data_IF_813764232606
#
_entry.id   IF_813764232606
#
_cell.length_a   1.000
_cell.length_b   1.000
_cell.length_c   1.000
_cell.angle_alpha   90.00
_cell.angle_beta   90.00
_cell.angle_gamma   90.00
#
_symmetry.space_group_name_H-M   'P 1'
#
loop_
_entity.id
_entity.type
_entity.pdbx_description
1 polymer ?
#
# COMPACT_ATOMS: atom_id res chain seq x y z
N UNK A 1 -30.57 2.97 -53.40
CA UNK A 1 -30.37 3.94 -54.14
C UNK A 1 -28.97 4.84 -53.00
N UNK A 2 -28.21 5.07 -54.33
CA UNK A 2 -27.00 5.53 -53.45
C UNK A 2 -27.20 7.33 -53.92
N UNK A 3 -26.54 7.79 -52.71
CA UNK A 3 -26.44 9.17 -52.49
C UNK A 3 -25.01 9.85 -53.19
N UNK A 4 -25.22 10.01 -54.26
CA UNK A 4 -23.87 10.80 -54.83
C UNK A 4 -23.86 12.33 -53.93
N UNK A 5 -22.98 12.05 -52.83
CA UNK A 5 -22.24 13.19 -52.39
C UNK A 5 -21.55 13.88 -54.10
N UNK A 6 -22.73 15.38 -54.50
CA UNK A 6 -21.83 16.09 -55.16
C UNK A 6 -21.15 17.12 -54.64
N UNK A 7 -19.71 16.51 -54.86
CA UNK A 7 -18.15 16.43 -54.76
C UNK A 7 -18.18 18.34 -55.90
N UNK A 8 -18.50 19.32 -55.69
CA UNK A 8 -18.33 20.59 -56.34
C UNK A 8 -16.70 20.50 -56.08
N UNK A 9 -15.20 20.28 -56.34
CA UNK A 9 -14.38 19.96 -56.51
C UNK A 9 -14.33 21.52 -57.28
N UNK A 10 -14.19 22.74 -56.01
CA UNK A 10 -14.08 23.96 -56.43
C UNK A 10 -12.51 23.84 -56.54
N UNK A 11 -11.84 23.41 -57.57
CA UNK A 11 -10.38 23.26 -58.26
C UNK A 11 -9.68 25.10 -57.99
N UNK A 12 -9.68 25.62 -57.26
CA UNK A 12 -9.00 27.14 -56.96
C UNK A 12 -7.74 26.55 -57.48
N UNK A 13 -7.59 26.50 -59.08
CA UNK A 13 -6.42 26.71 -59.52
C UNK A 13 -4.95 27.82 -58.87
N UNK A 14 -4.15 27.07 -57.68
CA UNK A 14 -3.09 27.86 -57.78
C UNK A 14 -2.00 28.69 -58.97
N UNK A 15 -2.38 30.19 -58.90
CA UNK A 15 -1.49 30.89 -59.84
C UNK A 15 -0.50 31.24 -58.79
N UNK A 16 1.03 31.30 -58.73
CA UNK A 16 1.80 31.98 -58.38
C UNK A 16 1.32 33.66 -58.32
N UNK A 17 1.44 33.79 -56.84
CA UNK A 17 0.99 35.07 -56.28
C UNK A 17 -0.17 36.00 -57.12
N UNK A 18 -1.52 36.01 -56.78
CA UNK A 18 -2.65 36.91 -57.13
C UNK A 18 -2.06 38.18 -56.99
N UNK A 19 -1.73 38.70 -57.95
CA UNK A 19 -0.68 39.78 -57.20
C UNK A 19 0.21 40.76 -58.77
N UNK A 20 -0.95 40.78 -59.82
CA UNK A 20 -0.01 41.66 -60.55
C UNK A 20 -0.96 42.67 -60.76
N UNK A 21 -1.34 43.89 -60.83
CA UNK A 21 -1.66 45.29 -60.90
C UNK A 21 -2.47 45.30 -61.96
N UNK A 22 -3.13 44.72 -63.08
CA UNK A 22 -3.51 44.45 -64.30
C UNK A 22 -4.72 43.49 -64.69
N UNK A 23 -5.17 42.96 -63.56
CA UNK A 23 -6.53 41.67 -63.38
C UNK A 23 -7.40 42.33 -63.34
N UNK A 24 -8.47 43.20 -64.51
CA UNK A 24 -10.05 43.60 -64.34
C UNK A 24 -10.62 42.13 -63.98
N UNK A 25 -12.09 42.10 -63.38
CA UNK A 25 -13.21 41.25 -63.25
C UNK A 25 -13.38 39.74 -64.38
N UNK A 26 -12.45 39.81 -65.24
CA UNK A 26 -12.67 38.94 -66.22
C UNK A 26 -11.86 37.68 -66.37
N UNK A 27 -11.10 37.28 -65.08
CA UNK A 27 -10.03 36.26 -64.41
C UNK A 27 -10.69 35.36 -63.62
N UNK A 28 -12.15 36.27 -63.25
CA UNK A 28 -13.13 35.04 -62.12
C UNK A 28 -13.97 34.56 -62.92
N UNK A 29 -14.46 33.55 -62.50
CA UNK A 29 -15.66 32.66 -63.33
C UNK A 29 -16.80 33.32 -62.83
N UNK A 30 -17.83 34.21 -63.90
CA UNK A 30 -18.86 34.76 -64.18
C UNK A 30 -19.43 34.45 -63.08
N UNK A 31 -20.08 33.37 -63.07
CA UNK A 31 -20.69 32.83 -62.06
C UNK A 31 -20.79 32.51 -60.51
N UNK A 32 -19.38 32.37 -60.58
CA UNK A 32 -18.87 33.12 -58.70
C UNK A 32 -19.01 34.39 -58.06
N UNK A 33 -18.91 35.77 -59.50
CA UNK A 33 -19.00 36.54 -59.18
C UNK A 33 -21.07 37.17 -59.41
N UNK A 34 -21.17 36.70 -59.76
CA UNK A 34 -22.49 36.31 -59.60
C UNK A 34 -23.35 35.88 -58.25
N UNK A 35 -22.96 34.98 -57.77
CA UNK A 35 -23.29 34.40 -56.52
C UNK A 35 -22.86 35.08 -55.36
N UNK A 36 -20.91 35.67 -55.34
CA UNK A 36 -20.61 36.71 -54.84
C UNK A 36 -21.58 38.02 -54.46
N UNK A 37 -22.13 38.50 -55.34
CA UNK A 37 -23.34 39.60 -55.63
C UNK A 37 -24.42 39.12 -54.65
N UNK A 38 -24.67 38.37 -54.52
CA UNK A 38 -25.87 37.76 -53.88
C UNK A 38 -25.72 37.27 -52.16
N UNK A 39 -23.76 36.66 -52.05
CA UNK A 39 -23.82 36.49 -50.66
C UNK A 39 -23.02 37.49 -49.80
N UNK A 40 -22.47 38.19 -50.22
CA UNK A 40 -21.86 39.86 -49.79
C UNK A 40 -22.87 40.45 -49.05
N UNK A 41 -24.21 40.69 -50.03
CA UNK A 41 -25.33 41.44 -49.38
C UNK A 41 -25.95 40.68 -48.08
N UNK A 42 -26.24 39.59 -48.70
CA UNK A 42 -26.76 38.49 -47.44
C UNK A 42 -26.00 38.65 -46.30
N UNK A 43 -24.93 38.59 -45.95
CA UNK A 43 -23.57 38.51 -44.86
C UNK A 43 -23.52 40.08 -44.48
N UNK A 44 -23.63 41.09 -44.95
CA UNK A 44 -22.77 42.10 -44.28
C UNK A 44 -23.91 43.10 -44.63
N UNK A 45 -25.46 43.00 -45.11
CA UNK A 45 -26.53 44.19 -45.06
C UNK A 45 -26.56 44.39 -43.58
N UNK A 46 -27.12 45.64 -43.45
CA UNK A 46 -27.15 46.35 -41.72
C UNK A 46 -28.43 45.24 -41.38
N UNK A 47 -28.95 44.64 -41.91
CA UNK A 47 -30.40 44.17 -41.64
C UNK A 47 -29.85 42.84 -40.54
N UNK A 48 -28.71 42.21 -41.36
CA UNK A 48 -28.33 41.05 -41.37
C UNK A 48 -26.93 40.53 -40.41
N UNK A 49 -26.44 41.89 -40.02
CA UNK A 49 -25.35 41.98 -38.86
C UNK A 49 -25.69 41.90 -37.54
N UNK A 50 -25.69 40.78 -37.01
CA UNK A 50 -25.55 40.07 -35.76
C UNK A 50 -24.70 40.61 -35.05
N UNK A 51 -24.87 41.04 -33.82
CA UNK A 51 -23.75 41.84 -32.68
C UNK A 51 -23.45 40.42 -31.92
N UNK A 52 -22.41 40.63 -31.61
CA UNK A 52 -21.49 39.75 -30.81
C UNK A 52 -22.22 40.00 -29.37
N UNK A 53 -22.23 38.43 -28.91
CA UNK A 53 -22.55 38.17 -27.67
C UNK A 53 -21.61 37.37 -27.10
N UNK A 54 -21.54 37.50 -25.76
CA UNK A 54 -20.82 36.33 -25.19
C UNK A 54 -21.61 36.42 -23.46
N UNK A 55 -21.86 35.04 -23.19
CA UNK A 55 -22.86 35.12 -22.40
C UNK A 55 -24.47 35.54 -22.31
N UNK A 56 -24.93 35.66 -24.01
CA UNK A 56 -25.79 36.36 -24.18
C UNK A 56 -26.12 37.70 -24.30
N UNK A 57 -24.46 38.64 -23.69
CA UNK A 57 -25.00 40.12 -23.81
C UNK A 57 -23.60 40.11 -24.70
N UNK A 58 -24.52 41.51 -25.54
CA UNK A 58 -23.79 41.80 -26.19
C UNK A 58 -22.45 42.58 -25.74
N UNK A 59 -21.43 42.13 -26.69
CA UNK A 59 -19.85 42.99 -26.08
C UNK A 59 -19.95 44.35 -26.86
N UNK A 60 -18.96 45.18 -25.90
CA UNK A 60 -18.20 46.86 -27.10
C UNK A 60 -16.93 45.78 -27.51
N UNK A 61 -16.55 46.65 -28.79
CA UNK A 61 -15.20 46.50 -29.29
C UNK A 61 -13.88 46.56 -28.63
N UNK A 62 -14.01 47.45 -27.29
CA UNK A 62 -13.17 47.45 -26.30
C UNK A 62 -12.61 46.56 -25.43
N UNK A 63 -13.84 45.84 -25.41
CA UNK A 63 -13.85 44.77 -24.24
C UNK A 63 -13.42 43.59 -25.15
N UNK A 64 -13.97 42.86 -26.08
CA UNK A 64 -13.80 42.43 -26.92
C UNK A 64 -12.14 41.82 -27.32
N UNK A 65 -10.94 43.13 -27.01
CA UNK A 65 -9.89 43.04 -27.58
C UNK A 65 -9.41 42.46 -26.07
N UNK A 66 -10.16 42.57 -24.99
CA UNK A 66 -9.58 42.41 -23.32
C UNK A 66 -9.72 40.79 -23.36
N UNK A 67 -11.06 40.38 -24.11
CA UNK A 67 -11.50 39.28 -24.31
C UNK A 67 -10.62 37.97 -24.79
N UNK A 68 -9.93 39.05 -25.77
CA UNK A 68 -9.29 38.23 -26.86
C UNK A 68 -7.73 38.00 -26.24
N UNK A 69 -7.03 39.11 -25.23
CA UNK A 69 -5.94 39.13 -24.79
C UNK A 69 -6.26 38.06 -23.60
N UNK A 70 -7.40 38.43 -22.60
CA UNK A 70 -7.39 37.00 -21.87
C UNK A 70 -7.19 35.64 -22.15
N UNK A 71 -8.06 35.19 -23.64
CA UNK A 71 -8.48 34.21 -23.75
C UNK A 71 -7.18 33.81 -24.55
N UNK A 72 -6.60 34.72 -25.24
CA UNK A 72 -4.89 34.57 -25.62
C UNK A 72 -3.89 34.21 -24.46
N UNK A 73 -4.39 34.03 -23.23
CA UNK A 73 -3.38 34.06 -22.37
C UNK A 73 -3.59 32.65 -21.57
N UNK A 74 -5.15 32.13 -21.37
CA UNK A 74 -5.37 30.91 -21.05
C UNK A 74 -5.37 30.07 -21.86
N UNK A 75 -5.22 30.36 -23.16
CA UNK A 75 -4.40 29.39 -23.81
C UNK A 75 -2.78 28.82 -24.17
N UNK A 76 -1.81 30.10 -23.53
CA UNK A 76 -1.03 30.03 -23.16
C UNK A 76 -0.45 28.80 -21.88
N UNK A 77 -1.29 28.59 -21.49
CA UNK A 77 -1.09 27.93 -20.33
C UNK A 77 -1.42 26.52 -20.39
N UNK A 78 -0.64 25.44 -20.53
CA UNK A 78 -0.48 24.31 -20.74
C UNK A 78 -1.94 22.75 -20.31
N UNK A 79 -2.20 23.80 -20.03
CA UNK A 79 -3.85 23.28 -18.98
C UNK A 79 -5.08 22.95 -20.02
N UNK A 80 -5.00 22.96 -21.12
CA UNK A 80 -5.49 22.50 -22.29
C UNK A 80 -5.39 21.48 -22.99
N UNK A 81 -6.33 20.36 -23.14
CA UNK A 81 -6.10 19.03 -23.47
C UNK A 81 -5.22 19.68 -24.77
N UNK A 82 -4.38 18.88 -25.21
CA UNK A 82 -3.96 19.36 -27.10
C UNK A 82 -5.07 18.77 -27.79
N UNK A 83 -5.64 18.94 -29.36
CA UNK A 83 -6.56 18.82 -30.12
C UNK A 83 -5.73 17.35 -30.67
N UNK A 84 -6.19 15.94 -30.21
CA UNK A 84 -5.60 15.31 -30.54
C UNK A 84 -6.65 14.27 -31.94
N UNK A 85 -5.89 13.89 -32.95
CA UNK A 85 -6.81 13.22 -34.06
C UNK A 85 -7.58 12.08 -33.05
N UNK A 86 -8.96 12.47 -33.71
CA UNK A 86 -9.59 10.71 -32.49
C UNK A 86 -9.40 9.80 -33.19
N UNK A 87 -8.35 9.14 -33.75
CA UNK A 87 -7.68 7.53 -33.93
C UNK A 87 -6.92 7.47 -32.76
N UNK A 88 -5.92 8.90 -32.19
CA UNK A 88 -4.87 8.66 -31.41
C UNK A 88 -5.93 9.02 -30.42
N UNK A 89 -6.71 10.03 -29.86
CA UNK A 89 -7.31 9.71 -28.76
C UNK A 89 -7.85 7.92 -28.12
N UNK A 90 -8.83 7.23 -29.05
CA UNK A 90 -8.95 5.85 -29.63
C UNK A 90 -8.11 5.02 -29.22
N UNK A 91 -6.69 5.45 -28.95
CA UNK A 91 -5.54 4.10 -29.07
C UNK A 91 -5.31 5.00 -28.27
N UNK A 92 -5.28 5.60 -27.42
CA UNK A 92 -4.67 6.10 -26.11
C UNK A 92 -5.52 5.58 -24.81
N UNK A 93 -7.05 5.95 -25.00
CA UNK A 93 -8.25 5.51 -23.85
C UNK A 93 -7.99 3.92 -24.00
N UNK A 94 -7.89 3.09 -24.79
CA UNK A 94 -7.50 1.75 -25.40
C UNK A 94 -6.78 1.23 -24.56
N UNK A 95 -5.19 1.91 -24.91
CA UNK A 95 -3.77 1.44 -24.26
C UNK A 95 -4.02 1.57 -22.80
N UNK A 96 -5.01 2.52 -21.97
CA UNK A 96 -5.23 2.95 -20.90
C UNK A 96 -6.02 1.51 -20.36
N UNK A 97 -6.59 1.21 -20.82
CA UNK A 97 -7.86 -0.04 -20.10
C UNK A 97 -6.97 -1.12 -20.27
N UNK A 98 -6.30 -1.52 -21.61
CA UNK A 98 -5.39 -2.69 -21.30
C UNK A 98 -4.79 -2.71 -20.07
N UNK A 99 -4.23 -0.97 -19.91
CA UNK A 99 -2.80 -1.34 -18.77
C UNK A 99 -3.80 -1.37 -17.64
N UNK A 100 -4.70 -0.89 -17.26
CA UNK A 100 -5.49 -1.44 -15.68
C UNK A 100 -5.73 -2.83 -16.00
N UNK A 101 -6.32 -3.55 -17.06
CA UNK A 101 -6.28 -4.56 -17.07
C UNK A 101 -5.06 -5.68 -16.86
N UNK A 102 -4.19 -5.47 -16.85
CA UNK A 102 -2.63 -5.93 -17.20
C UNK A 102 -2.61 -5.40 -15.24
N UNK A 103 -2.51 -4.58 -14.86
CA UNK A 103 -2.81 -4.53 -13.02
C UNK A 103 -3.67 -5.37 -12.19
N UNK A 104 -4.35 -4.98 -12.88
CA UNK A 104 -5.29 -6.17 -12.22
C UNK A 104 -5.31 -7.68 -12.16
N UNK A 105 -4.96 -8.26 -13.25
CA UNK A 105 -4.54 -9.63 -13.41
C UNK A 105 -2.95 -9.60 -12.19
N UNK A 106 -2.15 -8.77 -12.41
CA UNK A 106 -1.15 -8.80 -11.39
C UNK A 106 -1.31 -9.15 -10.18
N UNK A 107 -2.23 -8.15 -9.85
CA UNK A 107 -3.02 -7.96 -8.47
C UNK A 107 -3.41 -8.86 -7.80
N UNK A 108 -4.48 -9.58 -8.58
CA UNK A 108 -5.17 -10.86 -8.53
C UNK A 108 -3.81 -12.03 -8.16
N UNK A 109 -2.70 -12.18 -9.01
CA UNK A 109 -2.15 -13.12 -8.66
C UNK A 109 -1.11 -13.21 -7.29
N UNK A 110 -0.99 -11.67 -7.48
CA UNK A 110 -0.10 -11.36 -6.14
C UNK A 110 -0.66 -11.44 -4.85
N UNK A 111 -2.26 -11.16 -5.16
CA UNK A 111 -2.58 -11.06 -3.94
C UNK A 111 -2.77 -12.65 -3.44
N UNK A 112 -3.49 -13.71 -4.39
CA UNK A 112 -3.51 -14.94 -4.00
C UNK A 112 -2.69 -15.56 -3.66
N UNK A 113 -1.16 -14.96 -3.99
CA UNK A 113 -0.27 -15.86 -3.10
C UNK A 113 0.68 -14.96 -2.03
N UNK A 114 0.39 -13.88 -1.80
CA UNK A 114 0.98 -13.16 -0.29
C UNK A 114 -0.03 -12.17 0.08
N UNK A 115 -1.11 -12.45 -0.27
CA UNK A 115 -2.63 -11.43 0.23
C UNK A 115 -2.41 -12.07 1.76
N UNK A 116 -3.50 -11.02 2.34
CA UNK A 116 -3.01 -10.78 4.19
C UNK A 116 -3.40 -11.79 5.06
N UNK A 117 -4.15 -12.99 4.25
CA UNK A 117 -3.86 -14.24 4.87
C UNK A 117 -3.24 -15.36 4.62
N UNK A 118 -2.44 -15.09 3.88
CA UNK A 118 -1.43 -16.10 3.70
C UNK A 118 -0.01 -15.58 4.28
N UNK A 119 0.58 -16.76 4.44
CA UNK A 119 1.87 -17.11 5.28
C UNK A 119 3.32 -16.51 4.28
N UNK A 120 4.08 -16.23 5.22
CA UNK A 120 5.27 -15.66 4.68
C UNK A 120 5.67 -16.32 3.56
N UNK A 121 6.02 -15.85 2.72
CA UNK A 121 6.97 -16.57 1.39
C UNK A 121 8.13 -16.40 1.41
N UNK A 122 9.02 -17.07 1.06
CA UNK A 122 10.46 -16.60 0.93
C UNK A 122 11.07 -16.34 -0.32
N UNK A 123 11.82 -15.38 -0.11
CA UNK A 123 12.13 -13.59 -0.86
C UNK A 123 12.39 -14.65 -2.45
N UNK A 124 13.21 -16.00 -2.41
CA UNK A 124 13.54 -16.21 -3.89
C UNK A 124 12.10 -16.99 -4.47
N UNK A 125 11.40 -17.32 -3.85
CA UNK A 125 10.07 -17.90 -4.23
C UNK A 125 9.05 -16.85 -4.93
N UNK A 126 9.25 -15.98 -4.53
CA UNK A 126 8.21 -14.61 -4.68
C UNK A 126 9.24 -14.13 -5.63
N UNK A 127 10.08 -13.63 -5.80
CA UNK A 127 11.26 -13.51 -7.16
C UNK A 127 10.45 -14.11 -8.60
N UNK A 128 10.16 -15.60 -8.24
CA UNK A 128 9.71 -16.24 -9.44
C UNK A 128 8.88 -16.31 -10.00
N UNK A 129 7.43 -16.36 -9.14
CA UNK A 129 6.35 -15.65 -9.04
C UNK A 129 6.04 -14.65 -9.14
N UNK A 130 7.14 -13.84 -8.81
CA UNK A 130 6.56 -12.14 -9.36
C UNK A 130 7.05 -11.94 -10.78
N UNK A 131 8.24 -12.88 -11.52
CA UNK A 131 8.18 -12.95 -12.97
C UNK A 131 7.19 -13.57 -13.85
N UNK A 132 6.70 -14.53 -13.18
CA UNK A 132 5.74 -15.16 -14.05
C UNK A 132 4.24 -14.53 -14.06
N UNK A 133 4.37 -13.64 -12.86
CA UNK A 133 2.86 -12.67 -12.32
C UNK A 133 2.96 -11.73 -13.75
N UNK A 134 4.13 -11.10 -13.96
CA UNK A 134 4.52 -9.92 -14.76
C UNK A 134 4.64 -10.02 -15.84
N UNK A 135 5.08 -11.79 -16.59
CA UNK A 135 5.07 -12.02 -18.43
C UNK A 135 3.61 -12.10 -17.96
N UNK A 136 2.59 -12.76 -17.32
CA UNK A 136 1.07 -12.58 -17.65
C UNK A 136 0.48 -11.40 -17.63
N UNK A 137 0.99 -10.44 -17.12
CA UNK A 137 0.41 -8.81 -17.17
C UNK A 137 0.98 -8.78 -18.24
N UNK A 138 1.71 -8.31 -18.99
CA UNK A 138 2.09 -7.85 -19.95
C UNK A 138 1.47 -9.15 -21.08
N UNK A 139 1.06 -10.21 -20.90
CA UNK A 139 0.63 -10.81 -22.35
C UNK A 139 -0.73 -10.46 -22.16
N UNK A 140 -1.39 -10.14 -21.05
CA UNK A 140 -2.50 -9.66 -20.86
C UNK A 140 -2.95 -8.18 -21.59
N UNK A 141 -1.92 -7.80 -21.19
CA UNK A 141 -1.83 -6.38 -22.07
C UNK A 141 -1.94 -6.19 -23.05
N UNK A 142 -1.67 -6.90 -23.99
CA UNK A 142 -1.10 -7.38 -25.59
C UNK A 142 -2.37 -7.75 -26.14
N UNK A 143 -2.68 -8.58 -25.16
CA UNK A 143 -4.20 -9.33 -25.67
C UNK A 143 -5.30 -8.54 -26.33
N UNK A 144 -5.36 -7.47 -24.92
CA UNK A 144 -6.38 -6.57 -24.58
C UNK A 144 -6.20 -4.95 -25.45
N UNK A 145 -4.95 -4.77 -25.82
CA UNK A 145 -4.80 -3.93 -26.90
C UNK A 145 -4.68 -3.95 -28.03
N UNK A 146 -5.79 -3.79 -28.32
CA UNK A 146 -6.38 -3.94 -30.29
C UNK A 146 -5.68 -3.14 -31.01
N UNK A 147 -5.82 -1.93 -30.61
CA UNK A 147 -4.91 -0.64 -31.31
C UNK A 147 -3.88 -0.19 -31.60
N UNK A 148 -3.10 -0.90 -30.96
CA UNK A 148 -1.68 -0.51 -31.08
C UNK A 148 -1.35 -1.20 -32.04
N UNK A 149 -1.56 -2.10 -32.64
CA UNK A 149 -0.84 -2.30 -34.45
C UNK A 149 -0.61 -0.48 -35.23
N UNK A 150 -1.28 -0.27 -34.80
CA UNK A 150 -0.96 1.27 -35.86
C UNK A 150 -0.31 2.51 -34.96
N UNK A 151 -0.29 2.26 -33.95
CA UNK A 151 0.53 3.49 -32.50
C UNK A 151 1.63 2.65 -32.16
N UNK A 152 2.49 2.10 -32.45
CA UNK A 152 3.48 1.50 -31.87
C UNK A 152 4.40 1.74 -30.87
N UNK A 153 4.39 3.36 -31.15
CA UNK A 153 5.27 4.52 -30.23
C UNK A 153 4.23 4.49 -28.62
N UNK A 154 2.98 4.88 -29.06
CA UNK A 154 2.15 4.69 -27.80
C UNK A 154 1.96 3.34 -26.94
N UNK A 155 1.86 2.27 -27.75
CA UNK A 155 1.55 1.21 -27.08
C UNK A 155 3.60 0.78 -26.16
N UNK A 156 4.00 1.28 -26.80
CA UNK A 156 5.24 0.77 -26.13
C UNK A 156 5.95 1.94 -24.67
N UNK A 157 5.26 2.97 -24.51
CA UNK A 157 5.03 4.17 -23.64
C UNK A 157 3.98 3.45 -22.94
N UNK A 158 3.18 2.92 -22.71
CA UNK A 158 2.21 1.99 -21.94
C UNK A 158 2.67 1.40 -21.29
N UNK A 159 3.25 0.39 -21.94
CA UNK A 159 3.65 -0.89 -21.54
C UNK A 159 5.50 -1.15 -20.91
N UNK A 160 6.05 0.20 -21.11
CA UNK A 160 7.30 0.12 -20.29
C UNK A 160 6.47 1.11 -18.96
N UNK A 161 5.29 1.56 -19.05
CA UNK A 161 4.94 2.66 -17.59
C UNK A 161 3.88 1.22 -16.72
N UNK A 162 3.57 0.19 -17.79
CA UNK A 162 2.96 -0.94 -17.13
C UNK A 162 4.13 -1.85 -15.89
N UNK A 163 5.62 -1.97 -16.98
CA UNK A 163 6.32 -2.50 -15.99
C UNK A 163 6.90 -1.47 -14.84
N UNK A 164 7.18 -0.66 -14.77
CA UNK A 164 7.42 0.53 -13.90
C UNK A 164 6.58 0.31 -12.72
N UNK A 165 5.15 0.15 -12.94
CA UNK A 165 4.03 0.30 -12.19
C UNK A 165 4.03 -1.45 -11.55
N UNK A 166 4.21 -2.24 -12.04
CA UNK A 166 4.44 -3.67 -11.51
C UNK A 166 5.14 -3.94 -10.44
N UNK A 167 6.58 -3.15 -10.74
CA UNK A 167 7.65 -2.71 -9.98
C UNK A 167 7.76 -2.50 -8.80
N UNK A 168 6.91 -1.48 -8.81
CA UNK A 168 6.08 0.06 -7.50
C UNK A 168 5.53 -1.17 -6.90
N UNK A 169 4.69 -1.87 -7.35
CA UNK A 169 3.65 -3.13 -6.54
C UNK A 169 4.38 -4.06 -5.88
N UNK A 170 5.91 -4.64 -7.06
CA UNK A 170 6.73 -5.42 -6.11
C UNK A 170 7.17 -5.17 -5.18
N UNK A 171 7.59 -3.83 -4.66
CA UNK A 171 8.19 -3.41 -3.52
C UNK A 171 7.12 -3.63 -2.59
N UNK A 172 6.14 -2.80 -2.53
CA UNK A 172 5.13 -3.01 -1.31
C UNK A 172 5.10 -4.39 -1.17
N UNK A 173 4.47 -5.38 -2.35
CA UNK A 173 4.05 -6.89 -1.41
C UNK A 173 5.82 -7.23 -0.77
N UNK A 174 6.37 -7.15 -0.83
CA UNK A 174 7.67 -7.71 -0.76
C UNK A 174 7.89 -6.89 0.44
N UNK A 175 7.59 -5.61 0.86
CA UNK A 175 7.90 -4.79 2.22
C UNK A 175 6.87 -5.89 3.35
N UNK A 176 4.94 -6.15 2.57
CA UNK A 176 4.29 -6.56 3.38
C UNK A 176 4.64 -7.58 3.64
N UNK A 177 5.42 -8.90 2.95
CA UNK A 177 5.87 -10.01 3.35
C UNK A 177 7.09 -9.90 4.33
N UNK A 178 7.76 -8.96 4.30
CA UNK A 178 8.68 -8.85 5.26
C UNK A 178 8.18 -8.92 6.39
N UNK A 179 7.36 -7.65 6.25
CA UNK A 179 6.84 -7.87 7.93
C UNK A 179 5.89 -8.66 8.12
N UNK A 180 5.13 -9.32 7.81
CA UNK A 180 4.68 -11.11 8.00
C UNK A 180 5.74 -11.24 8.72
N UNK A 181 7.13 -11.60 8.16
CA UNK A 181 7.98 -12.55 9.07
C UNK A 181 8.22 -11.98 10.23
N UNK A 182 8.42 -10.00 10.50
CA UNK A 182 8.75 -9.70 11.69
C UNK A 182 7.34 -9.95 12.88
N UNK A 183 6.32 -9.92 12.03
CA UNK A 183 5.00 -10.06 13.13
C UNK A 183 5.16 -11.50 13.83
N UNK A 184 5.72 -12.42 13.23
CA UNK A 184 5.56 -14.10 13.47
C UNK A 184 6.99 -13.80 14.51
N UNK A 185 7.87 -13.14 14.63
CA UNK A 185 8.88 -13.21 14.85
C UNK A 185 8.29 -12.53 16.50
N UNK A 186 8.05 -11.58 16.63
CA UNK A 186 7.41 -10.82 17.45
C UNK A 186 6.04 -11.19 18.35
N UNK A 187 5.65 -11.97 17.91
CA UNK A 187 4.27 -12.76 19.02
C UNK A 187 4.57 -13.59 19.80
N UNK A 188 5.70 -13.77 20.03
CA UNK A 188 6.14 -15.09 20.94
C UNK A 188 6.69 -13.71 22.11
N UNK A 189 7.44 -12.96 22.28
CA UNK A 189 7.73 -12.19 22.90
C UNK A 189 6.59 -11.09 23.73
N UNK A 190 5.79 -11.06 22.89
CA UNK A 190 4.50 -10.35 23.01
C UNK A 190 3.63 -11.19 24.34
N UNK A 191 3.07 -11.98 23.29
CA UNK A 191 2.42 -13.12 24.24
C UNK A 191 3.04 -13.54 25.65
N UNK A 192 4.93 -13.63 26.12
CA UNK A 192 4.80 -14.03 27.50
C UNK A 192 4.82 -12.44 27.88
N UNK A 193 5.33 -11.69 27.32
CA UNK A 193 4.89 -9.75 27.87
C UNK A 193 3.42 -9.81 28.71
N UNK A 194 2.51 -10.01 27.92
CA UNK A 194 1.43 -10.09 28.17
C UNK A 194 1.12 -11.19 29.43
N UNK A 195 1.37 -12.43 29.05
CA UNK A 195 1.37 -13.19 30.48
C UNK A 195 1.93 -12.73 31.74
N UNK A 196 3.04 -12.35 31.81
CA UNK A 196 4.05 -11.71 32.66
C UNK A 196 3.09 -10.30 34.00
N UNK A 197 2.58 -9.45 32.77
CA UNK A 197 1.66 -8.28 32.93
C UNK A 197 0.59 -9.41 33.75
N UNK A 198 -0.26 -10.17 32.95
CA UNK A 198 -1.41 -10.31 34.16
C UNK A 198 -0.66 -11.12 35.28
N UNK A 199 -0.11 -11.78 35.30
CA UNK A 199 0.66 -12.73 36.81
C UNK A 199 0.87 -11.65 37.73
N UNK A 200 1.87 -10.52 37.23
CA UNK A 200 2.09 -9.28 37.86
C UNK A 200 0.92 -8.90 38.66
N UNK A 201 -0.09 -8.38 37.97
CA UNK A 201 -1.32 -7.83 38.46
C UNK A 201 -2.12 -8.63 39.65
N UNK A 202 -2.34 -9.63 38.85
CA UNK A 202 -2.95 -11.21 39.69
C UNK A 202 -2.50 -11.06 41.06
N UNK A 203 -0.97 -11.37 41.15
CA UNK A 203 0.08 -11.78 42.38
C UNK A 203 -0.45 -10.48 43.26
N UNK A 204 -0.40 -8.93 42.84
CA UNK A 204 -0.56 -7.85 43.86
C UNK A 204 -1.77 -8.12 44.21
N UNK A 205 -3.23 -8.28 43.43
CA UNK A 205 -4.72 -8.66 44.05
C UNK A 205 -4.52 -9.64 45.47
N UNK A 206 -4.37 -10.61 45.20
CA UNK A 206 -4.15 -11.03 46.44
C UNK A 206 -3.08 -10.89 47.17
N UNK A 207 -1.95 -10.78 47.14
CA UNK A 207 -1.34 -9.56 48.09
C UNK A 207 -1.97 -8.88 48.74
N UNK A 208 -2.54 -7.52 48.11
CA UNK A 208 -3.57 -6.76 48.99
C UNK A 208 -4.97 -7.96 49.70
N UNK A 209 -5.73 -8.53 49.31
CA UNK A 209 -6.69 -9.94 49.52
C UNK A 209 -5.52 -10.16 51.18
N UNK A 210 -4.82 -10.35 51.19
CA UNK A 210 -3.90 -10.66 52.30
C UNK A 210 -4.11 -12.38 52.25
N UNK A 211 -4.24 -13.02 51.15
CA UNK A 211 -3.94 -14.30 50.54
C UNK A 211 -2.21 -14.66 50.32
N UNK A 212 -1.44 -14.65 51.14
CA UNK A 212 -0.23 -15.05 51.02
C UNK A 212 0.20 -16.41 50.20
N UNK A 213 -0.59 -17.40 50.51
CA UNK A 213 -0.17 -18.97 49.85
C UNK A 213 -0.62 -18.64 48.18
N UNK A 214 -1.79 -17.76 47.56
CA UNK A 214 -2.24 -17.46 46.39
C UNK A 214 -1.28 -17.40 46.14
N UNK A 215 -0.59 -15.50 46.11
CA UNK A 215 0.54 -14.49 45.76
C UNK A 215 1.22 -15.39 45.34
N UNK A 216 2.09 -16.52 46.12
CA UNK A 216 3.67 -17.14 46.49
C UNK A 216 3.21 -18.11 45.00
N UNK A 217 1.79 -18.65 44.86
CA UNK A 217 2.05 -19.17 43.50
C UNK A 217 2.43 -18.78 42.23
N UNK A 218 1.27 -17.35 42.56
CA UNK A 218 1.68 -16.61 41.38
C UNK A 218 2.67 -16.06 40.82
N UNK A 219 4.12 -15.66 41.98
CA UNK A 219 4.69 -15.23 42.24
C UNK A 219 6.10 -16.28 41.45
N UNK A 220 5.68 -17.46 41.81
CA UNK A 220 6.51 -18.78 40.82
C UNK A 220 5.83 -18.52 39.96
N UNK A 221 4.79 -18.99 39.69
CA UNK A 221 4.49 -18.73 37.88
C UNK A 221 4.76 -17.72 37.05
N UNK A 222 5.60 -16.33 37.58
CA UNK A 222 5.94 -15.38 36.81
C UNK A 222 7.00 -15.78 36.85
N UNK A 223 8.24 -16.38 37.94
CA UNK A 223 9.78 -16.45 37.64
C UNK A 223 9.71 -17.86 36.33
N UNK A 224 8.82 -18.84 36.31
CA UNK A 224 8.64 -19.66 35.63
C UNK A 224 8.56 -19.38 33.94
N UNK A 225 7.79 -18.24 34.05
CA UNK A 225 7.37 -17.46 32.51
C UNK A 225 8.78 -16.58 32.37
N UNK A 226 9.26 -16.53 33.02
CA UNK A 226 10.47 -15.53 33.04
C UNK A 226 11.54 -16.01 32.47
N UNK A 227 12.28 -17.15 33.01
CA UNK A 227 12.88 -18.27 32.65
C UNK A 227 12.69 -19.03 31.12
N UNK A 228 11.50 -18.78 30.84
CA UNK A 228 11.07 -19.13 29.40
C UNK A 228 11.16 -18.00 28.43
N UNK A 229 11.07 -16.74 28.94
CA UNK A 229 11.33 -15.32 27.87
C UNK A 229 12.59 -15.24 27.79
N UNK A 230 13.42 -15.22 28.80
CA UNK A 230 14.80 -15.11 29.21
C UNK A 230 15.90 -16.68 28.24
N UNK A 231 15.02 -17.86 28.00
CA UNK A 231 15.51 -18.75 27.04
C UNK A 231 15.18 -18.75 26.08
N UNK A 232 13.94 -18.65 25.09
CA UNK A 232 13.46 -17.97 23.89
C UNK A 232 14.32 -16.39 23.09
N UNK A 233 15.05 -15.42 24.35
CA UNK A 233 15.25 -14.64 23.91
C UNK A 233 16.94 -15.23 23.54
N UNK A 234 17.64 -16.05 24.48
CA UNK A 234 18.57 -16.40 24.06
C UNK A 234 18.93 -17.01 22.92
N UNK A 235 18.08 -17.91 22.52
CA UNK A 235 17.78 -18.71 21.61
C UNK A 235 17.41 -17.77 19.85
N UNK A 236 16.66 -16.58 20.13
CA UNK A 236 16.51 -16.06 19.19
C UNK A 236 17.86 -15.41 18.57
N UNK A 237 18.22 -14.48 20.14
CA UNK A 237 19.81 -14.11 19.73
C UNK A 237 20.62 -14.73 19.42
N UNK A 238 20.94 -16.53 19.39
CA UNK A 238 21.62 -17.18 18.84
C UNK A 238 21.43 -17.57 17.29
N UNK A 239 20.19 -17.08 16.69
CA UNK A 239 19.67 -17.38 15.79
C UNK A 239 19.70 -16.25 14.84
N UNK A 240 19.53 -15.30 15.20
CA UNK A 240 19.69 -14.00 14.42
C UNK A 240 21.36 -13.15 14.50
N UNK A 241 22.08 -13.27 15.35
CA UNK A 241 22.94 -12.66 15.34
C UNK A 241 24.77 -13.48 15.28
N UNK A 242 24.69 -13.45 13.71
CA UNK A 242 26.41 -13.91 13.32
C UNK A 242 27.28 -12.48 14.00
N UNK A 243 27.57 -12.13 15.10
CA UNK A 243 28.36 -10.90 15.17
C UNK A 243 28.64 -10.95 16.46
N UNK A 244 30.31 -10.64 16.64
CA UNK A 244 30.92 -11.30 17.76
C UNK A 244 30.92 -10.24 18.92
N UNK A 245 29.98 -9.18 18.98
CA UNK A 245 30.32 -7.72 19.80
C UNK A 245 29.59 -8.12 21.28
N UNK A 246 28.01 -8.70 21.40
CA UNK A 246 27.31 -8.27 22.16
C UNK A 246 27.40 -10.05 22.97
N UNK A 247 27.74 -10.90 22.81
CA UNK A 247 27.09 -12.33 23.38
C UNK A 247 27.90 -12.08 24.85
N UNK A 248 28.80 -11.79 25.52
CA UNK A 248 29.12 -11.15 26.83
C UNK A 248 28.12 -10.84 27.55
N UNK A 249 27.81 -9.37 27.06
CA UNK A 249 26.74 -8.71 28.06
C UNK A 249 25.17 -9.29 28.15
N UNK A 250 24.63 -9.86 27.55
CA UNK A 250 23.56 -10.73 27.29
C UNK A 250 23.78 -12.35 27.86
N UNK A 251 24.90 -12.57 27.58
CA UNK A 251 25.10 -14.30 28.57
C UNK A 251 25.22 -13.96 29.65
N UNK A 252 26.62 -12.66 30.55
CA UNK A 252 26.51 -12.48 31.58
C UNK A 252 25.26 -12.25 32.30
N UNK A 253 24.22 -11.29 31.38
CA UNK A 253 22.84 -11.38 31.99
C UNK A 253 21.96 -12.20 32.38
N UNK A 254 21.93 -13.33 31.38
CA UNK A 254 21.09 -14.71 31.30
C UNK A 254 22.01 -15.48 32.75
N UNK A 255 22.72 -15.62 32.46
CA UNK A 255 23.60 -16.54 33.84
C UNK A 255 22.83 -15.31 35.35
N UNK A 256 23.10 -14.28 35.37
CA UNK A 256 22.39 -13.30 36.34
C UNK A 256 21.63 -13.55 36.82
N UNK A 257 20.48 -13.47 36.23
CA UNK A 257 19.21 -13.74 35.89
C UNK A 257 18.46 -15.25 36.72
N UNK A 258 18.99 -16.06 35.89
CA UNK A 258 19.19 -17.39 35.77
C UNK A 258 19.41 -17.78 37.46
N UNK A 259 20.43 -17.16 37.61
CA UNK A 259 21.15 -17.56 38.90
C UNK A 259 20.47 -16.60 40.72
N UNK A 260 19.38 -15.21 39.64
CA UNK A 260 18.54 -15.01 40.65
C UNK A 260 17.40 -15.76 40.72
N UNK A 261 17.21 -16.17 39.50
CA UNK A 261 15.50 -16.72 39.71
C UNK A 261 15.71 -18.05 40.51
N UNK A 262 16.83 -19.48 40.27
CA UNK A 262 17.33 -20.37 41.22
C UNK A 262 17.03 -20.27 42.43
N UNK A 263 17.64 -18.82 42.51
CA UNK A 263 17.79 -18.42 44.26
C UNK A 263 16.68 -18.17 44.63
N UNK A 264 15.52 -17.57 44.36
CA UNK A 264 14.74 -17.01 45.13
C UNK A 264 13.58 -18.58 44.67
N UNK A 265 13.34 -19.57 43.57
CA UNK A 265 12.73 -20.49 43.52
C UNK A 265 13.18 -21.62 44.90
N UNK A 266 14.65 -21.86 45.34
CA UNK A 266 15.35 -22.42 45.77
C UNK A 266 14.74 -21.74 47.69
N UNK A 267 14.76 -20.81 47.62
CA UNK A 267 14.37 -20.34 49.10
C UNK A 267 12.91 -20.35 49.32
N UNK A 268 12.07 -20.58 47.96
CA UNK A 268 10.67 -20.59 47.92
C UNK A 268 10.34 -22.08 48.66
N UNK A 269 11.51 -23.02 47.97
CA UNK A 269 11.32 -24.50 48.17
C UNK A 269 11.43 -24.93 49.61
N UNK A 270 13.06 -24.31 50.02
CA UNK A 270 13.78 -24.82 51.31
C UNK A 270 12.38 -24.11 52.49
N UNK A 271 11.54 -23.11 52.53
CA UNK A 271 10.54 -22.44 53.16
C UNK A 271 9.39 -23.19 53.47
N UNK A 272 9.02 -23.51 51.85
CA UNK A 272 7.88 -24.81 51.91
C UNK A 272 8.49 -26.07 52.78
N UNK A 273 9.19 -26.65 52.93
CA UNK A 273 10.08 -27.47 53.07
C UNK A 273 10.28 -27.04 54.76
N UNK A 274 10.80 -26.36 55.33
CA UNK A 274 10.65 -26.15 56.69
C UNK A 274 8.87 -25.75 56.89
N UNK A 275 7.82 -25.11 56.03
CA UNK A 275 6.76 -25.30 56.91
C UNK A 275 5.89 -26.56 57.04
N UNK A 276 6.36 -27.76 55.81
CA UNK A 276 5.68 -28.74 56.16
C UNK A 276 6.79 -29.30 57.08
N UNK A 277 8.08 -29.31 57.40
CA UNK A 277 8.64 -30.10 58.81
C UNK A 277 7.79 -29.54 59.65
N UNK A 278 7.45 -28.17 59.97
CA UNK A 278 6.64 -27.64 61.14
C UNK A 278 5.61 -28.29 61.18
N UNK A 279 5.01 -28.74 60.29
CA UNK A 279 3.45 -29.41 60.13
C UNK A 279 3.38 -30.92 60.50
N UNK A 280 4.63 -31.20 60.30
CA UNK A 280 4.77 -32.93 61.04
C UNK A 280 5.09 -32.74 62.00
N UNK A 281 6.11 -32.40 62.77
CA UNK A 281 6.27 -31.98 63.94
C UNK A 281 5.66 -31.82 64.78
N UNK A 282 4.78 -31.07 64.79
CA UNK A 282 3.65 -30.52 65.91
C UNK A 282 2.53 -31.45 65.91
N UNK A 283 2.17 -32.93 64.64
CA UNK A 283 1.62 -34.04 65.61
C UNK A 283 2.39 -34.88 66.06
N UNK A 284 3.54 -34.97 66.65
CA UNK A 284 4.71 -35.67 67.48
C UNK A 284 4.67 -35.06 68.73
N UNK A 285 3.69 -33.95 69.36
CA UNK A 285 4.01 -32.85 70.61
C UNK A 285 2.26 -33.03 71.12
N UNK A 286 1.56 -33.77 71.34
CA UNK A 286 0.65 -33.99 72.08
C UNK A 286 1.13 -34.28 73.68
N UNK A 287 1.14 -34.23 75.06
CA UNK A 287 1.53 -34.29 76.14
C UNK A 287 0.92 -35.37 77.02
N UNK A 288 0.79 -36.59 77.09
CA UNK A 288 0.32 -37.62 78.01
C UNK A 288 0.77 -37.73 79.22
N UNK A 289 0.22 -37.03 80.59
CA UNK A 289 0.03 -37.11 81.76
C UNK A 289 -0.27 -38.38 82.04
N UNK A 290 0.47 -39.22 82.87
CA UNK A 290 -0.47 -39.77 84.02
C UNK A 290 0.52 -40.43 85.13
N UNK A 291 0.56 -40.25 86.42
CA UNK A 291 1.26 -40.51 87.48
C UNK A 291 0.63 -41.50 87.96
N UNK A 292 1.63 -42.42 88.68
CA UNK A 292 1.56 -43.78 89.49
C UNK A 292 2.36 -43.62 90.48
N UNK A 293 2.37 -44.05 91.65
CA UNK A 293 3.02 -43.90 92.84
C UNK A 293 3.00 -45.23 93.31
N UNK A 294 3.59 -45.83 93.83
CA UNK A 294 3.98 -46.62 94.97
C UNK A 294 4.98 -47.90 94.84
N UNK A 295 5.63 -48.87 95.47
CA UNK A 295 6.46 -48.91 96.90
C UNK A 295 7.53 -50.25 96.83
N UNK A 296 8.35 -50.00 97.76
CA UNK A 296 9.24 -51.03 98.26
C UNK A 296 8.95 -52.38 98.07
N UNK A 297 9.98 -53.02 98.02
CA UNK A 297 10.54 -53.74 98.56
C UNK A 297 11.53 -54.99 98.08
N UNK A 298 12.72 -55.12 99.06
CA UNK A 298 14.09 -56.44 98.79
C UNK A 298 15.28 -56.04 97.76
#
# INVERSE_FOLDING_TARGET
MYNRVFLCKAKVQRPSCFGGSNHTDTDIEEEFVSHLKVLVPRLLSPENLVKKEIGGQPIKARDLLKFFTLFMEVFKDNDLPEPTTLVEFAAQASSQAALEAGKEAYVEIMEALVGGDRPFLKTVQMEVEHNKAREKAVKTYLEKNKYGRKNQSVVQRYQDSLSEEIDKMYLKYSQQNEAKNVFKAARTPATLFCILMFFYLMSGIFGLLGMYSFASMCNLGMGVFLLMLTAWAYVSFMVTWKIHSLHGFVGNFFLWVVHQGLHSTFQSSVSLFEAFQLHNGDLSRSPSQFKVSHVDSD
#
